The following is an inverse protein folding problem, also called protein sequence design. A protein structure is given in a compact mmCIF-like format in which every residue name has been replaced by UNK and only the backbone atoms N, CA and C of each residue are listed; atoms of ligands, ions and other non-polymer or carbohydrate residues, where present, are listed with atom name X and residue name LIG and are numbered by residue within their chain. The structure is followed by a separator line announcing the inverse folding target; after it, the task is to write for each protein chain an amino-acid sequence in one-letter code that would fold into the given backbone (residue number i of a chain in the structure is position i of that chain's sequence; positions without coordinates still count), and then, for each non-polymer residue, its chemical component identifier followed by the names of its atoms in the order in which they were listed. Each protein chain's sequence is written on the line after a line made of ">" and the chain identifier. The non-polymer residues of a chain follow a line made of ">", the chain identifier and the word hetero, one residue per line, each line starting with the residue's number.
data_IF_904997352346
#
_entry.id   IF_904997352346
#
_cell.length_a   1.000
_cell.length_b   1.000
_cell.length_c   1.000
_cell.angle_alpha   90.00
_cell.angle_beta   90.00
_cell.angle_gamma   90.00
#
_symmetry.space_group_name_H-M   'P 1'
#
loop_
_entity.id
_entity.type
_entity.pdbx_description
1 polymer ?
#
# COMPACT_ATOMS: atom_id res chain seq x y z
N UNK A 1 -4.64 -17.58 18.61
CA UNK A 1 -4.12 -17.83 17.14
C UNK A 1 -4.42 -16.42 15.97
N UNK A 2 -2.72 -16.29 16.23
CA UNK A 2 -2.87 -15.09 15.30
C UNK A 2 -3.37 -15.55 13.63
N UNK A 3 -3.68 -14.96 12.83
CA UNK A 3 -4.39 -15.02 11.72
C UNK A 3 -2.88 -14.25 10.66
N UNK A 4 -1.76 -15.16 10.74
CA UNK A 4 -0.91 -14.36 9.86
C UNK A 4 -1.24 -14.01 8.40
N UNK A 5 -1.38 -12.21 8.28
CA UNK A 5 -1.65 -12.24 7.16
C UNK A 5 -0.71 -12.47 5.72
N UNK A 6 -0.63 -13.30 4.94
CA UNK A 6 0.40 -13.37 3.80
C UNK A 6 0.46 -12.57 2.87
N UNK A 7 -1.28 -11.72 2.78
CA UNK A 7 -1.31 -10.63 1.23
C UNK A 7 -1.36 -9.06 1.80
N UNK A 8 -0.69 -8.16 1.14
CA UNK A 8 -1.59 -7.16 1.29
C UNK A 8 -3.25 -6.83 1.52
N UNK A 9 -3.60 -5.76 2.26
CA UNK A 9 -4.73 -5.45 2.73
C UNK A 9 -4.77 -4.02 1.81
N UNK A 10 -5.52 -4.10 0.68
CA UNK A 10 -6.24 -2.84 0.00
C UNK A 10 -7.59 -2.65 0.40
N UNK A 11 -7.85 -1.52 0.25
CA UNK A 11 -9.10 -0.22 0.83
C UNK A 11 -8.82 0.53 0.35
N UNK A 12 -9.87 1.31 -0.25
CA UNK A 12 -10.25 2.67 -1.34
C UNK A 12 -11.17 3.39 0.20
N UNK A 13 -10.81 4.29 0.52
CA UNK A 13 -11.09 5.24 1.32
C UNK A 13 -11.61 6.72 0.56
N UNK A 14 -13.06 7.03 0.65
CA UNK A 14 -13.92 8.00 0.41
C UNK A 14 -13.88 9.09 1.48
N UNK A 15 -13.34 10.30 1.58
CA UNK A 15 -13.99 11.02 2.35
C UNK A 15 -15.51 11.42 2.44
N UNK A 16 -16.26 11.35 3.37
CA UNK A 16 -17.47 11.29 3.67
C UNK A 16 -17.63 13.16 2.81
N UNK A 17 -17.21 14.19 3.10
CA UNK A 17 -17.66 15.37 3.28
C UNK A 17 -17.47 15.84 1.64
N UNK A 18 -15.97 15.79 1.84
CA UNK A 18 -14.79 16.22 0.60
C UNK A 18 -15.25 15.24 -0.57
N UNK A 19 -15.74 14.18 -0.42
CA UNK A 19 -15.38 13.00 -2.29
C UNK A 19 -13.71 12.87 -2.20
N UNK A 20 -13.37 13.39 -1.87
CA UNK A 20 -11.42 12.76 -1.89
C UNK A 20 -11.34 11.54 -1.55
N UNK A 21 -10.85 10.48 -2.98
CA UNK A 21 -10.47 9.56 -2.42
C UNK A 21 -8.74 9.21 -2.26
N UNK A 22 -8.22 8.14 -1.36
CA UNK A 22 -7.23 7.59 -0.84
C UNK A 22 -7.15 5.92 -1.16
N UNK A 23 -5.93 5.37 -1.43
CA UNK A 23 -5.79 4.27 -1.13
C UNK A 23 -5.47 3.86 0.06
N UNK A 24 -5.31 2.58 1.05
CA UNK A 24 -5.15 2.20 2.06
C UNK A 24 -4.34 1.00 1.87
N UNK A 25 -3.15 0.92 2.08
CA UNK A 25 -2.91 -0.70 1.78
C UNK A 25 -1.95 -0.98 3.26
N UNK A 26 -2.48 -2.45 3.96
CA UNK A 26 -1.71 -2.86 4.91
C UNK A 26 -0.90 -3.66 4.46
N UNK A 27 0.73 -3.24 4.64
CA UNK A 27 1.89 -4.56 4.38
C UNK A 27 2.44 -5.35 5.02
N UNK A 28 2.15 -6.48 5.56
CA UNK A 28 2.39 -7.92 6.46
C UNK A 28 3.85 -7.96 6.61
N UNK A 29 5.00 -8.18 7.67
CA UNK A 29 6.24 -8.39 7.54
C UNK A 29 6.37 -9.53 7.02
N UNK A 30 5.68 -10.66 6.60
CA UNK A 30 6.14 -11.60 6.02
C UNK A 30 6.03 -11.45 4.46
N UNK A 31 5.10 -10.51 4.14
CA UNK A 31 5.18 -10.33 2.65
C UNK A 31 6.41 -9.39 2.20
N UNK A 32 6.50 -8.67 3.38
CA UNK A 32 7.93 -7.50 3.12
C UNK A 32 9.34 -8.40 2.89
N UNK A 33 9.09 -9.26 3.66
CA UNK A 33 10.48 -9.72 3.90
C UNK A 33 10.94 -10.72 2.32
N UNK A 34 9.76 -10.86 1.40
CA UNK A 34 9.73 -11.42 -0.04
C UNK A 34 10.00 -10.40 -0.55
N UNK A 35 9.12 -9.44 -1.08
CA UNK A 35 8.41 -8.54 -1.73
C UNK A 35 8.86 -6.78 -1.61
N UNK A 36 9.84 -6.77 -0.22
CA UNK A 36 9.72 -5.06 0.36
C UNK A 36 10.39 -4.47 -1.54
N UNK A 37 11.61 -4.93 -2.09
CA UNK A 37 12.11 -4.44 -3.68
C UNK A 37 11.16 -3.94 -4.28
N UNK A 38 9.71 -5.06 -4.18
CA UNK A 38 8.68 -4.29 -5.80
C UNK A 38 7.80 -2.99 -4.72
N UNK A 39 7.55 -3.19 -3.63
CA UNK A 39 6.92 -2.13 -2.25
C UNK A 39 7.39 -1.28 -2.76
N UNK A 40 9.21 -0.63 -2.76
CA UNK A 40 9.79 0.26 -2.74
C UNK A 40 9.72 0.97 -4.01
N UNK A 41 9.91 -0.14 -4.98
CA UNK A 41 9.54 0.56 -6.41
C UNK A 41 8.45 1.47 -6.41
N UNK A 42 7.38 0.88 -6.21
CA UNK A 42 5.98 0.99 -6.40
C UNK A 42 5.74 2.31 -5.76
N UNK A 43 6.22 2.36 -4.46
CA UNK A 43 6.47 3.68 -3.39
C UNK A 43 6.99 5.04 -4.38
N UNK A 44 8.16 4.59 -5.02
CA UNK A 44 8.74 5.42 -5.79
C UNK A 44 8.12 6.58 -6.63
N UNK A 45 7.24 5.72 -7.17
CA UNK A 45 6.40 5.76 -8.73
C UNK A 45 5.70 7.30 -8.84
N UNK A 46 5.84 7.91 -9.72
CA UNK A 46 5.48 9.76 -9.00
C UNK A 46 3.55 9.55 -9.45
N UNK A 47 2.99 8.71 -9.56
CA UNK A 47 1.72 8.47 -9.09
C UNK A 47 1.18 8.14 -7.38
N UNK A 48 2.17 8.19 -7.08
CA UNK A 48 2.05 7.32 -5.64
C UNK A 48 2.24 8.90 -4.74
N UNK A 49 1.45 9.43 -4.11
CA UNK A 49 1.58 10.51 -3.10
C UNK A 49 1.46 10.37 -2.05
N UNK A 50 2.49 10.79 -0.82
CA UNK A 50 2.37 10.14 0.74
C UNK A 50 3.09 11.31 1.41
N UNK A 51 2.52 11.47 2.66
CA UNK A 51 3.64 11.76 3.78
C UNK A 51 3.95 11.00 4.69
N UNK A 52 4.54 11.48 5.97
CA UNK A 52 5.24 10.52 6.23
C UNK A 52 4.38 9.88 7.92
N UNK A 53 3.00 11.35 7.54
CA UNK A 53 1.88 11.22 8.74
C UNK A 53 0.92 9.83 7.95
N UNK A 54 0.90 9.68 6.89
CA UNK A 54 0.09 8.56 6.12
C UNK A 54 0.85 7.15 6.06
N UNK A 55 2.23 7.22 6.68
CA UNK A 55 2.86 5.56 7.06
C UNK A 55 2.54 5.38 8.30
N UNK A 56 2.32 4.18 8.92
CA UNK A 56 2.29 3.50 10.23
C UNK A 56 2.90 2.40 10.28
N UNK A 57 3.82 2.40 10.91
CA UNK A 57 5.17 1.28 11.12
C UNK A 57 5.13 0.33 12.50
N UNK A 58 5.13 -0.84 12.01
CA UNK A 58 4.35 -1.68 13.36
C UNK A 58 5.93 -1.97 13.74
N UNK A 59 5.69 -2.57 14.75
CA UNK A 59 6.98 -3.39 16.14
C UNK A 59 7.19 -4.69 15.53
N UNK A 60 6.73 -5.01 14.12
CA UNK A 60 6.82 -6.74 13.65
C UNK A 60 7.23 -6.20 12.86
N UNK A 61 7.95 -5.05 11.81
CA UNK A 61 8.12 -4.79 10.44
C UNK A 61 7.34 -4.77 9.99
N UNK A 62 5.64 -4.97 9.51
CA UNK A 62 4.70 -4.72 8.92
C UNK A 62 4.63 -3.05 8.83
N UNK A 63 3.72 -2.38 7.86
CA UNK A 63 3.52 -1.04 7.89
C UNK A 63 2.06 -0.73 7.33
N UNK A 64 1.60 0.18 7.55
CA UNK A 64 0.46 0.61 6.68
C UNK A 64 0.42 1.93 5.90
N UNK A 65 0.49 2.10 4.62
CA UNK A 65 0.27 3.07 4.29
C UNK A 65 -1.16 3.59 3.80
N UNK A 66 -1.06 5.18 3.69
CA UNK A 66 -2.18 5.67 2.84
C UNK A 66 -1.79 6.35 1.95
N UNK A 67 -2.21 6.60 0.81
CA UNK A 67 -1.55 7.64 -0.63
C UNK A 67 -3.05 7.95 -1.55
N UNK A 68 -2.60 8.64 -2.21
CA UNK A 68 -2.96 9.58 -2.95
C UNK A 68 -2.39 9.39 -4.42
N UNK A 69 -3.48 9.35 -5.52
CA UNK A 69 -2.74 9.55 -6.54
C UNK A 69 -3.92 9.99 -7.80
N UNK A 70 -2.96 10.71 -8.89
CA UNK A 70 -4.30 11.27 -10.09
C UNK A 70 -5.16 9.99 -10.89
N UNK A 71 -4.16 9.06 -10.90
CA UNK A 71 -5.20 8.52 -11.36
C UNK A 71 -6.46 7.47 -10.38
N UNK A 72 -6.79 6.21 -10.28
CA UNK A 72 -7.35 5.51 -9.03
C UNK A 72 -6.42 4.68 -8.00
N UNK A 73 -6.70 4.70 -6.94
CA UNK A 73 -6.15 3.46 -5.71
C UNK A 73 -6.36 2.39 -6.52
N UNK A 74 -7.12 1.46 -7.06
CA UNK A 74 -7.25 0.12 -7.46
C UNK A 74 -6.38 0.16 -8.81
N UNK A 75 -6.03 1.29 -9.93
CA UNK A 75 -5.09 0.79 -10.66
C UNK A 75 -3.82 0.74 -10.16
N UNK A 76 -3.54 1.59 -9.32
CA UNK A 76 -2.02 1.84 -8.90
C UNK A 76 -1.93 0.79 -7.56
N UNK A 77 -3.10 -0.23 -7.14
CA UNK A 77 -3.04 -1.50 -6.67
C UNK A 77 -2.69 -2.55 -7.11
N UNK A 78 -3.46 -2.52 -8.86
CA UNK A 78 -3.14 -3.52 -9.84
C UNK A 78 -1.55 -3.49 -10.29
N UNK A 79 -1.10 -2.20 -10.73
CA UNK A 79 0.12 -1.81 -10.80
C UNK A 79 0.93 -2.99 -9.65
N UNK A 80 1.23 -2.78 -8.46
CA UNK A 80 1.93 -3.13 -7.62
C UNK A 80 1.72 -4.75 -7.69
N UNK A 81 0.47 -5.45 -8.00
CA UNK A 81 0.34 -6.91 -7.84
C UNK A 81 0.98 -7.20 -9.36
N UNK A 82 0.99 -6.37 -10.43
CA UNK A 82 1.95 -7.10 -11.62
C UNK A 82 3.48 -6.42 -11.62
N UNK A 83 3.57 -5.81 -10.92
CA UNK A 83 5.43 -5.33 -10.48
C UNK A 83 5.47 -6.70 -9.48
N UNK A 84 4.92 -7.15 -8.51
CA UNK A 84 5.54 -8.75 -7.74
C UNK A 84 5.28 -9.48 -9.01
N UNK A 85 4.22 -9.51 -9.67
CA UNK A 85 4.37 -11.20 -10.64
C UNK A 85 5.17 -10.87 -11.27
N UNK A 86 6.07 -10.20 -11.41
CA UNK A 86 7.56 -10.09 -12.61
C UNK A 86 8.43 -10.35 -11.80
N UNK A 87 8.60 -10.51 -10.91
CA UNK A 87 9.50 -10.88 -9.95
C UNK A 87 9.79 -12.40 -9.79
#
# INVERSE_FOLDING_TARGET
>A
MAIVLAHPQFQVLTHVQTGAVKGRIYFPALFLAEFSGAVIKWLQRQEISFEEKDLKIYSDGSFRIYFKTRLSPEIEYLALIKIIENI
#
